data_IF_189734541775
#
_entry.id   IF_189734541775
#
_cell.length_a   1.000
_cell.length_b   1.000
_cell.length_c   1.000
_cell.angle_alpha   90.00
_cell.angle_beta   90.00
_cell.angle_gamma   90.00
#
_symmetry.space_group_name_H-M   'P 1'
#
loop_
_entity.id
_entity.type
_entity.pdbx_description
1 polymer ?
#
# COMPACT_ATOMS: atom_id res chain seq x y z
N UNK A 1 25.01 -10.59 23.03
CA UNK A 1 24.28 -9.74 22.01
C UNK A 1 23.38 -10.24 21.79
N UNK A 2 21.82 -9.66 21.36
CA UNK A 2 20.86 -10.17 21.24
C UNK A 2 20.47 -10.36 19.97
N UNK A 3 20.05 -11.85 19.02
CA UNK A 3 20.49 -12.62 17.48
C UNK A 3 18.09 -11.88 17.81
N UNK A 4 18.58 -12.05 16.22
CA UNK A 4 17.42 -12.27 15.61
C UNK A 4 16.53 -13.40 15.91
N UNK A 5 15.55 -13.33 16.46
CA UNK A 5 14.67 -14.69 16.67
C UNK A 5 13.62 -14.87 15.92
N UNK A 6 14.34 -15.81 14.65
CA UNK A 6 13.93 -15.69 13.37
C UNK A 6 12.68 -16.79 13.56
N UNK A 7 12.87 -18.15 14.44
CA UNK A 7 11.98 -19.27 14.41
C UNK A 7 11.21 -18.60 15.60
N UNK A 8 10.99 -17.67 16.70
CA UNK A 8 9.95 -17.47 17.13
C UNK A 8 9.23 -16.09 16.61
N UNK A 9 9.81 -15.16 15.62
CA UNK A 9 8.51 -14.50 14.20
C UNK A 9 7.78 -15.08 14.01
N UNK A 10 8.49 -16.59 13.36
CA UNK A 10 7.97 -17.57 12.07
C UNK A 10 6.82 -17.99 13.05
N UNK A 11 7.17 -18.20 14.16
CA UNK A 11 5.94 -19.25 14.76
C UNK A 11 4.76 -18.05 15.67
N UNK A 12 4.75 -16.58 15.61
CA UNK A 12 4.42 -15.87 15.72
C UNK A 12 3.38 -15.43 14.56
N UNK A 13 3.85 -15.39 13.26
CA UNK A 13 2.63 -14.74 12.74
C UNK A 13 2.20 -16.11 11.83
N UNK A 14 2.72 -17.20 11.87
CA UNK A 14 2.12 -18.30 11.98
C UNK A 14 0.86 -18.60 12.57
N UNK A 15 1.25 -18.25 14.31
CA UNK A 15 -0.20 -18.37 15.27
C UNK A 15 -0.90 -17.36 15.29
N UNK A 16 -0.97 -16.02 14.99
CA UNK A 16 -1.62 -15.05 14.57
C UNK A 16 -2.61 -15.72 13.29
N UNK A 17 -2.26 -16.27 12.62
CA UNK A 17 -3.49 -16.53 11.47
C UNK A 17 -4.09 -18.32 11.93
N UNK A 18 -3.56 -18.88 12.75
CA UNK A 18 -4.21 -20.13 13.39
C UNK A 18 -5.33 -19.72 14.63
N UNK A 19 -5.43 -18.56 15.16
CA UNK A 19 -6.10 -18.43 16.53
C UNK A 19 -6.95 -17.39 15.97
N UNK A 20 -8.13 -18.05 15.21
CA UNK A 20 -9.24 -17.27 15.20
C UNK A 20 -10.24 -17.12 16.05
N UNK A 21 -10.21 -17.70 17.66
CA UNK A 21 -11.30 -17.41 18.29
C UNK A 21 -10.93 -16.30 19.64
N UNK A 22 -10.14 -15.85 19.22
CA UNK A 22 -9.47 -14.84 20.30
C UNK A 22 -9.88 -13.39 20.29
N UNK A 23 -10.77 -13.08 21.29
CA UNK A 23 -10.91 -11.93 21.26
C UNK A 23 -10.24 -10.80 19.89
N UNK A 24 -9.37 -10.61 19.72
CA UNK A 24 -8.10 -9.53 18.46
C UNK A 24 -8.57 -10.37 17.85
N UNK A 25 -8.22 -11.71 17.30
CA UNK A 25 -8.75 -11.96 16.44
C UNK A 25 -9.85 -11.82 15.77
N UNK A 26 -11.03 -12.16 16.42
CA UNK A 26 -12.62 -11.16 16.06
C UNK A 26 -12.23 -9.66 15.47
N UNK A 27 -11.83 -9.46 16.81
CA UNK A 27 -12.26 -7.52 16.62
C UNK A 27 -11.34 -7.12 15.39
N UNK A 28 -10.25 -8.38 14.52
CA UNK A 28 -9.63 -7.56 13.76
C UNK A 28 -9.92 -8.65 12.22
N UNK A 29 -10.65 -9.53 12.17
CA UNK A 29 -11.33 -10.44 11.75
C UNK A 29 -11.46 -9.24 10.03
N UNK A 30 -11.77 -8.21 10.03
CA UNK A 30 -11.97 -7.46 8.80
C UNK A 30 -10.92 -6.46 8.30
N UNK A 31 -9.51 -7.16 8.91
CA UNK A 31 -8.33 -6.59 8.44
C UNK A 31 -7.57 -7.84 8.45
N UNK A 32 -7.78 -9.36 8.22
CA UNK A 32 -7.15 -10.22 7.72
C UNK A 32 -6.25 -10.05 6.68
N UNK A 33 -7.02 -9.73 5.65
CA UNK A 33 -6.36 -9.72 4.06
C UNK A 33 -4.98 -8.62 3.69
N UNK A 34 -5.29 -7.60 4.80
CA UNK A 34 -4.37 -6.53 4.50
C UNK A 34 -3.12 -7.25 5.61
N UNK A 35 -3.16 -8.18 6.84
CA UNK A 35 -2.34 -8.43 7.49
C UNK A 35 -1.64 -9.86 7.45
N UNK A 36 -2.32 -10.54 5.95
CA UNK A 36 -1.42 -11.35 5.09
C UNK A 36 -0.45 -11.12 4.31
N UNK A 37 -0.56 -9.78 4.07
CA UNK A 37 0.41 -9.35 2.84
C UNK A 37 1.55 -9.18 3.40
N UNK A 38 1.10 -8.25 4.85
CA UNK A 38 2.59 -7.98 5.60
C UNK A 38 2.94 -9.00 6.36
N UNK A 39 2.07 -10.29 6.80
CA UNK A 39 3.23 -11.14 7.64
C UNK A 39 3.72 -12.12 6.46
N UNK A 40 2.89 -11.82 5.70
CA UNK A 40 4.09 -13.22 4.00
C UNK A 40 5.20 -12.10 4.03
N UNK A 41 4.99 -11.05 3.57
CA UNK A 41 6.47 -9.73 2.88
C UNK A 41 7.56 -10.45 4.32
N UNK A 42 6.94 -10.32 5.78
CA UNK A 42 7.41 -10.65 7.05
C UNK A 42 8.39 -11.95 6.83
N UNK A 43 7.58 -12.92 6.26
CA UNK A 43 7.99 -14.25 6.16
C UNK A 43 8.86 -14.18 5.13
N UNK A 44 8.75 -13.70 3.97
CA UNK A 44 9.92 -14.07 2.58
C UNK A 44 11.16 -13.10 3.32
N UNK A 45 10.92 -12.22 3.79
CA UNK A 45 12.15 -11.40 4.05
C UNK A 45 13.32 -12.41 5.25
N UNK A 46 12.34 -13.13 6.07
CA UNK A 46 12.67 -14.29 6.63
C UNK A 46 13.62 -14.91 6.19
N UNK A 47 13.32 -15.78 4.69
CA UNK A 47 13.85 -16.88 3.95
C UNK A 47 12.79 -17.93 4.36
N UNK A 48 11.64 -17.42 4.84
CA UNK A 48 10.87 -18.41 5.68
C UNK A 48 9.44 -18.36 4.76
N UNK A 49 8.91 -18.24 3.44
CA UNK A 49 7.84 -18.17 2.79
C UNK A 49 7.32 -19.39 2.53
N UNK A 50 8.08 -20.43 2.61
CA UNK A 50 7.65 -21.91 2.63
C UNK A 50 6.96 -22.41 3.64
N UNK A 51 7.19 -21.96 4.45
CA UNK A 51 6.58 -22.13 6.19
C UNK A 51 4.73 -21.94 5.92
N UNK A 52 4.42 -21.57 4.61
CA UNK A 52 2.62 -21.16 5.01
C UNK A 52 2.44 -22.67 3.92
N UNK A 53 0.92 -22.64 3.98
CA UNK A 53 0.74 -23.30 2.94
C UNK A 53 0.15 -22.54 1.54
N UNK A 54 0.75 -22.83 0.74
CA UNK A 54 -0.08 -21.51 -0.82
C UNK A 54 -0.89 -21.62 -0.97
N UNK A 55 -1.61 -22.96 -1.19
CA UNK A 55 -2.39 -23.40 -1.60
C UNK A 55 -3.40 -22.80 -0.87
N UNK A 56 -3.37 -23.09 0.38
CA UNK A 56 -4.37 -22.25 1.42
C UNK A 56 -4.69 -21.73 1.29
N UNK A 57 -3.98 -20.43 1.41
CA UNK A 57 -3.63 -18.87 1.54
C UNK A 57 -4.54 -18.77 0.22
N UNK A 58 -4.45 -19.24 -1.29
CA UNK A 58 -4.49 -18.56 -2.50
C UNK A 58 -6.28 -19.05 -2.25
N UNK A 59 -6.70 -20.38 -1.79
CA UNK A 59 -7.84 -20.73 -1.89
C UNK A 59 -8.73 -19.80 -0.81
N UNK A 60 -8.11 -19.53 0.50
CA UNK A 60 -9.47 -18.26 0.96
C UNK A 60 -8.95 -17.22 0.28
N UNK A 61 -7.88 -16.70 -0.25
CA UNK A 61 -7.99 -15.45 -1.29
C UNK A 61 -9.40 -15.18 -1.82
N UNK A 62 -9.35 -16.46 -2.97
CA UNK A 62 -10.00 -16.32 -3.83
C UNK A 62 -11.85 -16.62 -3.47
N UNK A 63 -12.08 -16.94 -1.64
CA UNK A 63 -13.12 -17.02 -1.17
C UNK A 63 -13.80 -15.48 -0.55
N UNK A 64 -12.32 -14.95 -0.36
CA UNK A 64 -12.78 -13.40 -0.03
C UNK A 64 -13.30 -12.23 -1.27
N UNK A 65 -13.41 -13.25 -2.72
CA UNK A 65 -13.41 -11.91 -3.87
C UNK A 65 -15.37 -12.27 -4.02
N UNK A 66 -15.65 -10.70 -4.21
CA UNK A 66 -17.73 -10.60 -3.89
C UNK A 66 -17.34 -10.96 -5.50
N UNK A 67 -18.90 -10.72 -5.52
CA UNK A 67 -19.52 -11.16 -6.98
C UNK A 67 -19.89 -9.44 -7.89
N UNK A 68 -19.11 -8.42 -6.79
CA UNK A 68 -18.74 -7.43 -7.38
C UNK A 68 -17.44 -7.14 -8.12
N UNK A 69 -16.07 -8.04 -7.96
CA UNK A 69 -15.18 -8.04 -8.16
C UNK A 69 -13.93 -7.55 -7.25
N UNK A 70 -14.21 -7.23 -5.94
CA UNK A 70 -13.47 -6.42 -5.20
C UNK A 70 -13.31 -7.61 -4.62
N UNK A 71 -12.28 -7.56 -3.24
CA UNK A 71 -11.98 -8.17 -2.05
C UNK A 71 -12.20 -7.87 -0.73
N UNK A 72 -12.53 -8.86 0.16
CA UNK A 72 -13.14 -8.03 1.27
C UNK A 72 -11.71 -8.66 2.45
N UNK A 73 -12.27 -8.31 3.58
CA UNK A 73 -10.63 -7.98 4.30
C UNK A 73 -11.20 -9.63 5.16
N UNK A 74 -12.13 -10.25 5.27
CA UNK A 74 -12.21 -11.77 4.93
C UNK A 74 -13.25 -12.53 4.67
N UNK A 75 -14.37 -13.44 4.71
CA UNK A 75 -14.76 -14.35 4.38
C UNK A 75 -15.91 -13.13 4.87
N UNK A 76 -16.64 -13.52 4.58
CA UNK A 76 -18.61 -12.62 4.65
C UNK A 76 -18.17 -11.25 4.64
N UNK A 77 -17.51 -10.29 5.06
CA UNK A 77 -17.17 -9.02 4.89
C UNK A 77 -17.33 -8.41 3.40
N UNK A 78 -17.53 -6.56 3.79
CA UNK A 78 -17.87 -6.03 1.75
C UNK A 78 -16.55 -6.26 1.65
N UNK A 79 -16.35 -5.96 0.21
CA UNK A 79 -15.76 -5.50 -0.67
C UNK A 79 -14.94 -3.92 -0.18
N UNK A 80 -13.55 -4.23 -0.35
CA UNK A 80 -13.03 -2.73 -0.67
C UNK A 80 -11.57 -2.44 -1.09
N UNK A 81 -11.51 -1.46 -1.81
CA UNK A 81 -10.09 -1.27 -2.54
C UNK A 81 -8.95 -1.47 -1.67
N UNK A 82 -8.54 -1.55 -0.02
CA UNK A 82 -7.33 -1.77 0.08
C UNK A 82 -7.29 -3.38 -0.01
N UNK A 83 -8.16 -4.07 0.04
CA UNK A 83 -8.37 -5.71 0.40
C UNK A 83 -8.33 -6.24 -1.01
N UNK A 84 -8.83 -5.40 -1.81
CA UNK A 84 -8.01 -5.50 -3.20
C UNK A 84 -7.03 -5.28 -3.42
N UNK A 85 -5.87 -4.74 -3.45
CA UNK A 85 -4.55 -4.45 -3.22
C UNK A 85 -4.13 -5.48 -2.60
N UNK A 86 -4.39 -5.62 -1.41
CA UNK A 86 -3.95 -6.77 -0.48
C UNK A 86 -3.66 -8.34 -1.34
N UNK A 87 -5.13 -8.44 -1.84
CA UNK A 87 -4.93 -10.06 -2.23
C UNK A 87 -4.27 -10.06 -3.49
N UNK A 88 -4.01 -8.68 -4.54
CA UNK A 88 -3.10 -8.60 -5.55
C UNK A 88 -1.82 -9.02 -5.45
N UNK A 89 -1.37 -7.74 -4.51
CA UNK A 89 0.05 -8.22 -3.45
C UNK A 89 0.37 -9.59 -2.97
N UNK A 90 -0.90 -10.14 -2.29
CA UNK A 90 -0.63 -11.43 -1.76
C UNK A 90 -0.15 -12.65 -3.41
N UNK A 91 -0.96 -12.65 -4.10
CA UNK A 91 -1.36 -13.34 -5.31
C UNK A 91 -0.04 -13.05 -6.21
N UNK A 92 0.36 -12.34 -6.12
CA UNK A 92 1.96 -11.55 -7.35
C UNK A 92 3.15 -12.27 -5.85
N UNK A 93 2.81 -12.11 -4.65
CA UNK A 93 4.08 -12.55 -3.65
C UNK A 93 4.55 -14.23 -4.08
N UNK A 94 3.52 -15.17 -4.37
CA UNK A 94 3.79 -15.94 -4.72
C UNK A 94 3.75 -16.62 -6.41
N UNK A 95 3.75 -15.71 -7.17
CA UNK A 95 3.78 -15.45 -8.52
C UNK A 95 2.76 -16.03 -8.78
N UNK A 96 1.56 -16.06 -8.56
CA UNK A 96 -0.09 -16.53 -9.13
C UNK A 96 -1.21 -16.02 -9.34
N UNK A 97 -1.02 -14.98 -9.53
CA UNK A 97 -1.45 -13.99 -10.64
C UNK A 97 -2.38 -14.38 -11.68
N UNK A 98 -1.91 -15.60 -12.31
CA UNK A 98 -2.82 -16.55 -13.51
C UNK A 98 -4.08 -16.93 -13.01
N UNK A 99 -4.03 -17.22 -11.25
CA UNK A 99 -5.42 -17.96 -10.64
C UNK A 99 -6.33 -16.60 -10.37
N UNK A 100 -5.50 -15.75 -10.79
CA UNK A 100 -6.64 -14.26 -10.16
C UNK A 100 -7.65 -13.96 -12.08
N UNK A 101 -9.04 -13.78 -11.72
CA UNK A 101 -9.92 -13.24 -12.56
C UNK A 101 -9.75 -11.55 -12.95
N UNK A 102 -9.00 -11.39 -13.66
CA UNK A 102 -7.99 -9.87 -13.48
C UNK A 102 -9.27 -9.15 -13.96
N UNK A 103 -10.10 -9.22 -14.78
CA UNK A 103 -11.02 -8.93 -15.73
C UNK A 103 -11.71 -8.28 -14.29
N UNK A 104 -12.69 -9.38 -13.91
CA UNK A 104 -13.33 -9.14 -12.37
C UNK A 104 -12.91 -8.42 -11.34
N UNK A 105 -11.46 -8.26 -11.05
CA UNK A 105 -10.82 -7.12 -10.27
C UNK A 105 -10.61 -5.85 -10.96
N UNK A 106 -10.82 -5.69 -12.13
CA UNK A 106 -10.35 -4.52 -12.75
C UNK A 106 -11.62 -3.54 -12.96
N UNK A 107 -12.70 -4.48 -13.32
CA UNK A 107 -14.22 -3.94 -13.16
C UNK A 107 -14.67 -3.63 -11.67
N UNK A 108 -14.06 -3.75 -10.52
CA UNK A 108 -14.78 -3.64 -9.34
C UNK A 108 -13.45 -2.53 -9.41
N UNK A 109 -12.60 -2.26 -9.23
CA UNK A 109 -11.50 -1.24 -9.34
C UNK A 109 -12.34 0.14 -9.98
N UNK A 110 -12.11 -0.21 -11.60
CA UNK A 110 -12.87 1.17 -12.15
C UNK A 110 -14.43 1.12 -11.93
N UNK A 111 -15.47 0.68 -11.14
CA UNK A 111 -16.62 1.46 -11.31
C UNK A 111 -16.46 1.88 -9.11
N UNK A 112 -14.82 1.97 -8.92
CA UNK A 112 -14.47 2.84 -7.95
C UNK A 112 -14.15 4.29 -8.58
N UNK A 113 -14.05 3.96 -9.72
CA UNK A 113 -13.70 5.34 -10.26
C UNK A 113 -14.46 6.89 -10.44
N UNK A 114 -14.02 8.26 -10.53
CA UNK A 114 -15.35 8.92 -10.04
C UNK A 114 -14.74 10.19 -11.34
N UNK A 115 -15.52 11.45 -11.69
CA UNK A 115 -15.50 12.03 -12.56
C UNK A 115 -13.96 12.87 -12.63
N UNK A 116 -13.59 13.10 -11.04
CA UNK A 116 -12.43 14.12 -11.31
C UNK A 116 -11.12 13.23 -11.55
N UNK A 117 -11.00 11.77 -12.21
CA UNK A 117 -10.29 11.06 -12.46
C UNK A 117 -9.62 10.11 -11.06
N UNK A 118 -10.15 10.96 -9.89
CA UNK A 118 -9.90 10.13 -8.76
C UNK A 118 -10.46 8.24 -8.66
N UNK A 119 -10.24 8.05 -7.13
CA UNK A 119 -11.07 6.90 -7.06
C UNK A 119 -11.85 7.01 -5.36
N UNK A 120 -12.55 6.32 -5.27
CA UNK A 120 -13.01 5.90 -3.16
C UNK A 120 -12.46 5.02 -3.22
N UNK A 121 -12.95 4.69 -1.65
CA UNK A 121 -12.68 3.36 -1.46
C UNK A 121 -14.08 1.92 -1.79
N UNK A 122 -14.98 2.44 -1.91
CA UNK A 122 -16.13 1.69 -2.65
C UNK A 122 -16.56 2.55 -3.60
N UNK A 123 -17.30 1.89 -4.82
CA UNK A 123 -18.42 2.42 -5.47
C UNK A 123 -19.17 3.96 -5.43
N UNK A 124 -19.13 4.89 -5.50
CA UNK A 124 -19.67 6.22 -5.18
C UNK A 124 -18.89 6.70 -4.07
N UNK A 125 -17.52 6.66 -3.32
CA UNK A 125 -16.99 6.96 -2.38
C UNK A 125 -15.75 8.11 -2.97
N UNK A 126 -15.83 9.00 -2.02
CA UNK A 126 -15.02 10.40 -2.47
C UNK A 126 -13.83 10.05 -2.99
N UNK A 127 -13.13 10.77 -3.85
CA UNK A 127 -11.40 10.95 -4.55
C UNK A 127 -10.90 10.89 -2.95
N UNK A 128 -10.02 9.95 -2.96
CA UNK A 128 -9.21 9.90 -1.77
C UNK A 128 -7.26 9.72 -2.47
N UNK A 129 -6.22 9.84 -1.94
CA UNK A 129 -5.13 9.65 -2.30
C UNK A 129 -4.26 8.57 -1.72
N UNK A 130 -5.00 8.23 -0.59
CA UNK A 130 -4.94 6.49 -0.28
C UNK A 130 -5.56 5.53 -1.07
N UNK A 131 -6.70 5.95 -1.09
CA UNK A 131 -7.59 4.60 -2.12
C UNK A 131 -7.12 4.85 -3.30
N UNK A 132 -7.10 6.18 -4.16
CA UNK A 132 -5.97 5.75 -5.16
C UNK A 132 -4.83 4.99 -5.31
N UNK A 133 -4.00 5.52 -4.57
CA UNK A 133 -2.87 4.34 -4.56
C UNK A 133 -3.16 2.76 -4.40
N UNK A 134 -4.14 2.36 -3.75
CA UNK A 134 -4.81 0.66 -3.76
C UNK A 134 -5.09 1.01 -5.46
N UNK A 135 -6.05 1.78 -5.47
CA UNK A 135 -6.63 1.37 -6.92
C UNK A 135 -5.00 1.34 -8.14
N UNK A 136 -4.44 2.12 -8.24
CA UNK A 136 -3.53 2.13 -8.99
C UNK A 136 -2.10 0.90 -9.26
N UNK A 137 -1.89 0.84 -8.15
CA UNK A 137 -1.32 -0.29 -7.31
C UNK A 137 -1.62 -1.08 -7.83
N UNK A 138 -3.20 -1.62 -7.63
CA UNK A 138 -3.47 -2.97 -8.33
C UNK A 138 -3.55 -2.92 -9.66
N UNK A 139 -4.12 -2.08 -10.35
CA UNK A 139 -3.73 -1.90 -11.75
C UNK A 139 -2.45 -1.95 -12.55
N UNK A 140 -1.59 -1.13 -11.32
CA UNK A 140 0.04 -1.62 -11.96
C UNK A 140 0.38 -3.11 -12.20
N UNK A 141 -0.31 -3.49 -10.92
CA UNK A 141 0.17 -5.88 -10.74
C UNK A 141 -0.21 -6.34 -11.79
N UNK A 142 -1.52 -5.63 -12.22
CA UNK A 142 -2.34 -6.50 -13.02
C UNK A 142 -2.44 -6.20 -14.68
N UNK A 143 -0.96 -4.97 -14.72
CA UNK A 143 -0.76 -5.18 -16.03
C UNK A 143 -2.21 -3.86 -17.34
N UNK A 144 -2.87 -3.30 -15.93
CA UNK A 144 -4.47 -2.72 -16.45
C UNK A 144 -3.91 -1.59 -16.10
N UNK A 145 -3.20 -0.65 -16.41
CA UNK A 145 -2.90 0.94 -16.10
C UNK A 145 -3.38 1.82 -17.16
N UNK A 146 -3.74 0.96 -18.25
CA UNK A 146 -4.26 1.74 -19.54
C UNK A 146 -5.93 2.21 -19.19
N UNK A 147 -6.35 1.53 -18.18
CA UNK A 147 -7.69 2.03 -17.76
C UNK A 147 -7.78 3.29 -17.29
N UNK A 148 -6.54 4.29 -17.23
CA UNK A 148 -6.47 5.20 -16.48
C UNK A 148 -6.07 5.98 -17.06
N UNK A 149 -6.97 7.77 -17.05
CA UNK A 149 -6.45 9.16 -17.65
C UNK A 149 -5.37 9.10 -16.85
N UNK A 150 -4.50 9.22 -17.28
CA UNK A 150 -3.34 9.21 -16.80
C UNK A 150 -2.96 10.99 -16.40
N UNK A 151 -3.23 11.97 -17.04
CA UNK A 151 -3.28 13.26 -17.19
C UNK A 151 -4.39 13.78 -15.96
N UNK A 152 -5.57 13.57 -16.53
CA UNK A 152 -6.56 13.39 -15.51
C UNK A 152 -6.47 13.32 -14.16
N UNK A 153 -5.68 12.25 -13.75
CA UNK A 153 -5.19 11.49 -12.58
C UNK A 153 -4.39 12.32 -11.88
N UNK A 154 -3.66 12.70 -12.84
CA UNK A 154 -1.56 13.18 -12.42
C UNK A 154 -2.35 14.72 -11.82
N UNK A 155 -3.48 15.11 -12.20
CA UNK A 155 -3.79 16.73 -12.06
C UNK A 155 -4.54 16.50 -11.04
N UNK A 156 -5.48 15.71 -10.77
CA UNK A 156 -6.14 15.44 -9.11
C UNK A 156 -5.44 15.34 -8.42
N UNK A 157 -3.88 14.57 -8.11
CA UNK A 157 -3.04 13.94 -7.66
C UNK A 157 -1.77 15.45 -7.13
N UNK A 158 -1.72 16.22 -8.06
CA UNK A 158 -0.29 16.87 -8.05
C UNK A 158 -1.43 18.52 -7.17
N UNK A 159 -2.68 18.51 -7.70
CA UNK A 159 -3.07 19.20 -6.67
C UNK A 159 -3.75 19.13 -5.58
N UNK A 160 -2.98 18.06 -4.58
CA UNK A 160 -2.82 17.94 -3.21
C UNK A 160 -1.82 18.24 -2.65
N UNK A 161 -0.86 19.06 -3.40
CA UNK A 161 0.05 19.81 -3.25
C UNK A 161 -0.08 21.36 -2.73
N UNK A 162 -0.04 21.64 -1.51
CA UNK A 162 -0.50 22.13 -0.90
C UNK A 162 0.60 23.46 -0.27
N UNK A 163 0.27 25.00 -0.28
CA UNK A 163 1.51 26.14 -0.52
C UNK A 163 2.13 25.61 0.96
N UNK A 164 2.54 24.77 1.65
CA UNK A 164 3.51 24.45 2.70
C UNK A 164 4.39 23.52 2.15
N UNK A 165 4.11 23.13 0.64
CA UNK A 165 4.83 21.88 0.27
C UNK A 165 4.28 20.32 0.79
N UNK A 166 3.63 20.28 1.43
CA UNK A 166 3.25 18.89 1.81
C UNK A 166 2.29 18.36 1.29
N UNK A 167 1.78 17.31 0.99
CA UNK A 167 0.10 16.56 0.19
C UNK A 167 -0.74 16.13 1.30
N UNK A 168 -2.22 16.95 0.67
CA UNK A 168 -2.87 16.04 1.18
C UNK A 168 -3.92 14.75 0.85
N UNK A 169 -4.73 14.26 1.30
CA UNK A 169 -5.65 13.17 0.88
C UNK A 169 -6.47 13.72 0.25
N UNK A 170 -7.11 14.53 0.05
CA UNK A 170 -8.40 15.07 -0.37
C UNK A 170 -8.35 16.64 -0.39
N UNK A 171 -9.01 17.28 -1.23
CA UNK A 171 -9.31 18.84 -1.92
C UNK A 171 -9.74 19.37 -0.30
N UNK A 172 -9.39 20.62 -0.14
CA UNK A 172 -9.76 21.41 1.18
C UNK A 172 -9.17 20.59 2.65
N UNK A 173 -8.02 19.75 2.52
CA UNK A 173 -7.82 19.43 3.94
C UNK A 173 -6.03 19.80 4.22
N UNK A 174 -6.03 19.37 5.58
CA UNK A 174 -4.55 19.78 5.96
C UNK A 174 -3.28 18.84 5.06
N UNK A 175 -2.15 19.05 4.94
CA UNK A 175 -1.20 18.15 4.66
C UNK A 175 -0.92 17.10 5.37
N UNK A 176 -0.74 15.88 5.15
CA UNK A 176 -0.14 15.26 6.03
C UNK A 176 1.16 14.12 5.08
N UNK A 177 2.27 14.35 6.36
CA UNK A 177 3.35 13.34 5.85
C UNK A 177 3.21 12.19 4.96
N UNK A 178 2.03 11.16 5.11
CA UNK A 178 1.95 10.11 4.84
C UNK A 178 1.28 10.20 3.68
N UNK A 179 0.90 10.98 3.23
CA UNK A 179 0.43 11.61 1.32
C UNK A 179 1.53 11.93 0.47
N UNK A 180 2.65 11.68 1.67
CA UNK A 180 4.06 11.79 0.47
C UNK A 180 4.62 10.35 0.32
N UNK A 181 3.93 9.11 0.86
CA UNK A 181 4.06 7.92 -0.02
C UNK A 181 2.87 7.97 -1.12
N UNK A 182 1.57 7.75 -0.47
CA UNK A 182 -0.03 7.70 -1.22
C UNK A 182 0.34 8.57 -2.62
N UNK A 183 0.58 9.87 -2.65
CA UNK A 183 0.02 10.43 -4.19
C UNK A 183 1.33 10.21 -4.82
N UNK A 184 2.80 10.55 -4.19
CA UNK A 184 3.51 10.01 -5.19
C UNK A 184 3.72 8.26 -5.80
N UNK A 185 3.57 7.63 -4.96
CA UNK A 185 3.46 6.29 -5.64
C UNK A 185 2.49 6.47 -6.65
N UNK A 186 1.70 6.51 -7.08
CA UNK A 186 0.49 6.69 -7.17
C UNK A 186 1.27 7.99 -8.62
N UNK A 187 1.52 8.94 -8.64
CA UNK A 187 2.29 9.62 -9.58
C UNK A 187 2.97 8.91 -10.52
N UNK A 188 4.32 8.28 -9.42
CA UNK A 188 5.47 7.46 -10.58
C UNK A 188 4.77 6.45 -11.06
N UNK A 189 3.45 5.29 -10.67
CA UNK A 189 3.63 4.53 -11.47
C UNK A 189 2.56 5.07 -12.52
N UNK A 190 1.82 6.21 -12.65
CA UNK A 190 1.35 6.90 -13.91
C UNK A 190 2.37 7.51 -14.82
N UNK A 191 3.59 7.95 -14.45
CA UNK A 191 5.12 8.76 -14.91
C UNK A 191 3.95 10.13 -14.99
N UNK A 192 3.70 10.55 -13.82
CA UNK A 192 3.49 12.27 -13.07
C UNK A 192 3.83 12.57 -12.31
N UNK A 193 5.01 12.23 -11.84
CA UNK A 193 5.65 12.62 -10.61
C UNK A 193 6.16 14.13 -10.62
N UNK A 194 6.70 14.26 -11.83
CA UNK A 194 7.78 15.49 -12.60
C UNK A 194 6.41 16.99 -12.28
N UNK A 195 5.34 16.36 -12.02
CA UNK A 195 4.27 17.43 -11.48
C UNK A 195 4.59 17.81 -9.98
N UNK A 196 4.79 17.74 -9.36
CA UNK A 196 5.13 18.11 -7.79
C UNK A 196 6.62 18.87 -7.62
N UNK A 197 6.30 20.12 -6.99
CA UNK A 197 7.52 20.38 -6.70
C UNK A 197 8.40 19.73 -5.86
N UNK A 198 9.48 18.90 -6.25
CA UNK A 198 10.08 17.75 -5.01
C UNK A 198 10.99 18.23 -3.94
N UNK A 199 11.37 19.82 -4.19
CA UNK A 199 12.16 20.59 -3.05
C UNK A 199 11.39 21.25 -1.92
N UNK A 200 9.70 21.35 -2.13
CA UNK A 200 9.45 22.27 -1.09
C UNK A 200 8.51 20.44 -0.76
N UNK A 201 8.33 19.44 -1.34
CA UNK A 201 8.12 18.37 -0.61
C UNK A 201 8.63 17.89 0.49
N UNK A 202 10.19 17.70 0.33
CA UNK A 202 11.44 17.52 0.61
C UNK A 202 11.37 17.97 2.28
N UNK A 203 11.36 19.79 1.64
CA UNK A 203 11.41 20.40 2.87
C UNK A 203 10.48 20.36 3.73
N UNK A 204 9.22 20.10 3.55
CA UNK A 204 8.17 19.44 4.56
C UNK A 204 8.29 18.47 5.17
N UNK A 205 8.64 17.21 4.32
CA UNK A 205 8.97 16.13 5.67
C UNK A 205 10.11 15.91 6.12
N UNK A 206 11.06 17.19 5.95
CA UNK A 206 12.45 17.30 7.04
C UNK A 206 11.60 18.17 8.08
N UNK A 207 11.01 19.64 7.74
CA UNK A 207 10.01 20.08 8.75
C UNK A 207 9.29 19.55 9.70
N UNK A 208 9.07 17.84 9.73
CA UNK A 208 7.98 17.35 10.23
C UNK A 208 8.89 16.08 11.21
N UNK A 209 10.44 16.06 11.60
CA UNK A 209 11.22 15.61 11.94
C UNK A 209 11.79 15.82 13.16
N UNK A 210 11.18 14.65 13.99
CA UNK A 210 12.06 15.38 15.67
C UNK A 210 13.64 15.44 15.49
N UNK A 211 14.43 16.14 15.61
CA UNK A 211 15.89 15.90 15.49
C UNK A 211 16.32 15.56 16.92
N UNK A 212 15.61 15.57 17.89
CA UNK A 212 16.28 15.17 19.38
C UNK A 212 16.52 13.76 19.67
N UNK A 213 14.56 13.35 19.53
CA UNK A 213 14.66 12.38 19.90
C UNK A 213 14.74 11.46 18.46
N UNK A 214 14.69 11.56 17.04
CA UNK A 214 14.25 10.81 16.01
C UNK A 214 12.42 10.70 15.71
N UNK A 215 11.97 10.33 14.59
CA UNK A 215 11.13 9.89 14.19
C UNK A 215 10.45 11.17 13.39
N UNK A 216 9.12 11.01 12.29
CA UNK A 216 8.67 11.76 12.13
C UNK A 216 7.35 11.95 11.88
N UNK A 217 6.87 13.05 12.15
CA UNK A 217 5.21 13.44 12.96
C UNK A 217 4.60 13.09 11.66
N UNK A 218 3.04 13.67 11.42
CA UNK A 218 2.17 13.79 9.96
C UNK A 218 2.34 15.69 10.07
N UNK A 219 2.55 16.54 10.70
CA UNK A 219 3.25 17.91 10.32
C UNK A 219 4.02 17.90 11.36
N UNK A 220 4.84 19.50 11.18
CA UNK A 220 5.56 20.17 11.86
C UNK A 220 4.65 20.61 13.09
N UNK A 221 5.52 19.97 14.42
CA UNK A 221 5.28 20.09 15.99
C UNK A 221 4.55 18.85 16.87
N UNK A 222 3.77 18.30 15.10
CA UNK A 222 3.18 16.59 15.79
C UNK A 222 3.74 16.06 16.56
N UNK A 223 3.47 14.82 17.10
CA UNK A 223 3.62 13.81 18.06
C UNK A 223 4.53 12.68 16.97
N UNK A 224 5.62 12.18 16.73
CA UNK A 224 5.91 11.38 16.27
C UNK A 224 5.52 9.92 16.56
N UNK A 225 5.67 9.34 15.50
CA UNK A 225 4.64 8.18 15.41
C UNK A 225 5.83 7.24 14.30
N UNK A 226 5.40 5.96 14.29
CA UNK A 226 6.19 4.85 13.25
C UNK A 226 5.77 4.67 11.91
N UNK A 227 4.39 5.02 12.02
CA UNK A 227 3.80 5.44 10.99
C UNK A 227 4.04 6.50 9.76
N UNK A 228 4.23 7.45 10.44
CA UNK A 228 4.42 9.05 9.83
C UNK A 228 6.46 8.92 9.63
N UNK A 229 6.93 7.80 10.16
CA UNK A 229 8.22 7.72 10.23
C UNK A 229 8.54 6.76 9.51
N UNK A 230 7.91 5.86 8.73
CA UNK A 230 7.71 5.24 7.80
C UNK A 230 7.82 5.94 6.23
N UNK A 231 6.49 6.50 6.00
CA UNK A 231 5.99 7.03 5.15
C UNK A 231 6.69 8.46 4.60
N UNK A 232 7.64 9.00 5.70
CA UNK A 232 8.10 9.79 5.33
C UNK A 232 9.07 9.96 4.91
N UNK A 233 10.33 8.66 5.06
CA UNK A 233 11.22 8.04 4.48
C UNK A 233 11.16 7.34 3.40
N UNK A 234 10.16 6.60 3.11
CA UNK A 234 9.40 6.58 2.11
C UNK A 234 9.18 7.22 0.78
N UNK A 235 8.98 8.32 1.55
CA UNK A 235 8.77 9.22 0.25
C UNK A 235 9.87 10.47 -0.21
N UNK A 236 10.80 10.66 0.89
CA UNK A 236 12.18 10.92 0.66
C UNK A 236 12.71 9.68 -0.20
N UNK A 237 12.38 8.39 0.02
CA UNK A 237 12.97 7.76 -0.89
C UNK A 237 12.70 7.14 -2.46
N UNK A 238 11.33 8.05 -2.72
CA UNK A 238 10.69 7.90 -4.06
C UNK A 238 11.20 9.79 -4.45
N UNK A 239 11.70 10.60 -3.78
CA UNK A 239 12.29 11.90 -4.45
C UNK A 239 13.87 11.66 -4.82
N UNK A 240 14.25 10.67 -4.30
CA UNK A 240 15.61 10.35 -4.63
C UNK A 240 16.58 10.97 -3.44
N UNK A 241 15.93 11.37 -2.56
CA UNK A 241 16.96 11.47 -1.23
C UNK A 241 18.53 11.16 -0.84
N UNK A 242 19.19 11.61 -0.98
CA UNK A 242 20.17 10.71 -1.02
C UNK A 242 20.93 10.08 0.64
N UNK A 243 21.24 8.85 0.30
CA UNK A 243 21.37 8.13 1.44
C UNK A 243 20.43 6.85 2.20
N UNK A 244 19.25 7.11 0.55
CA UNK A 244 18.13 6.16 0.57
C UNK A 244 18.07 4.97 -0.12
N UNK A 245 17.87 4.00 0.22
CA UNK A 245 17.68 2.66 -0.61
C UNK A 245 16.19 3.35 -1.63
N UNK A 246 16.22 2.66 -2.83
CA UNK A 246 15.24 2.76 -3.35
C UNK A 246 14.21 1.95 -3.50
N UNK A 247 12.75 2.25 -2.84
CA UNK A 247 11.31 1.73 -2.84
C UNK A 247 10.79 1.28 -4.23
N UNK A 248 10.30 0.43 -4.25
CA UNK A 248 8.81 0.16 -5.12
C UNK A 248 7.53 0.80 -4.25
N UNK A 249 6.84 1.60 -5.63
CA UNK A 249 5.63 1.90 -5.67
C UNK A 249 4.63 1.40 -5.27
N UNK A 250 4.96 -0.32 -5.71
CA UNK A 250 3.68 -0.69 -6.09
C UNK A 250 3.54 -1.70 -4.85
N UNK A 251 4.80 -2.20 -4.38
CA UNK A 251 4.94 -3.12 -3.44
C UNK A 251 5.13 -2.35 -2.12
N UNK A 252 5.71 -1.44 -1.66
CA UNK A 252 5.93 -0.80 -0.40
C UNK A 252 7.59 -1.56 0.11
N UNK A 253 8.21 -2.13 -0.54
CA UNK A 253 9.46 -2.85 -0.47
C UNK A 253 10.29 -2.19 -1.31
N UNK A 254 11.70 -2.00 -0.73
CA UNK A 254 13.04 -1.98 -1.04
C UNK A 254 12.71 -2.46 -2.31
N UNK A 255 13.26 -2.19 -3.49
CA UNK A 255 13.54 -2.68 -5.15
C UNK A 255 14.57 -3.88 -5.16
N UNK A 256 15.27 -3.66 -3.92
CA UNK A 256 16.16 -5.13 -4.38
C UNK A 256 15.73 -6.05 -3.71
N UNK A 257 14.82 -6.02 -2.67
CA UNK A 257 14.06 -7.23 -2.02
C UNK A 257 12.89 -7.10 -3.30
N UNK A 258 12.14 -6.52 -3.85
CA UNK A 258 11.39 -6.85 -5.00
C UNK A 258 12.01 -7.39 -6.34
N UNK A 259 13.18 -7.39 -6.49
CA UNK A 259 13.98 -7.81 -7.28
C UNK A 259 14.22 -9.52 -6.76
N UNK A 260 15.10 -9.61 -5.85
CA UNK A 260 14.81 -10.81 -5.17
C UNK A 260 13.63 -12.06 -5.04
N UNK A 261 12.70 -10.95 -4.97
CA UNK A 261 10.99 -12.13 -4.79
C UNK A 261 10.87 -12.19 -5.86
N UNK A 262 10.67 -11.55 -7.02
CA UNK A 262 10.03 -11.35 -8.37
C UNK A 262 10.68 -11.86 -9.45
N UNK A 263 12.47 -11.45 -9.64
CA UNK A 263 13.28 -11.28 -10.56
C UNK A 263 14.36 -12.22 -10.22
N UNK A 264 14.44 -12.83 -9.56
CA UNK A 264 16.06 -13.99 -8.82
C UNK A 264 16.03 -15.18 -9.29
N UNK A 265 14.37 -16.08 -9.55
CA UNK A 265 13.66 -17.11 -9.42
C UNK A 265 14.48 -17.94 -11.40
#
# INVERSE_FOLDING_TARGET
>A
MAELAVDKHVKYILAVEKNKDSFESVVMDHLRMNGAYWGLTALDLLGKLDSVNVDEVISWILKCQHESGGFSGNIGHDPHILYTLSAVQVLALFNKLDVLDIDKAVSYILSCKNLDGGFGCTPGGESHAGQIFCCVGALALTGSLHYVDKDLLGWWLCERQVKSGGLNGRPEKLPDVCYSWWVLSSLIMIDRVHWIDKEKLVKFILDCQDVENGGISDRPDDAVDVYHTYFGVAGLSLLNYPGLKAIDPAYALPVDVVNRIFFSG
#
